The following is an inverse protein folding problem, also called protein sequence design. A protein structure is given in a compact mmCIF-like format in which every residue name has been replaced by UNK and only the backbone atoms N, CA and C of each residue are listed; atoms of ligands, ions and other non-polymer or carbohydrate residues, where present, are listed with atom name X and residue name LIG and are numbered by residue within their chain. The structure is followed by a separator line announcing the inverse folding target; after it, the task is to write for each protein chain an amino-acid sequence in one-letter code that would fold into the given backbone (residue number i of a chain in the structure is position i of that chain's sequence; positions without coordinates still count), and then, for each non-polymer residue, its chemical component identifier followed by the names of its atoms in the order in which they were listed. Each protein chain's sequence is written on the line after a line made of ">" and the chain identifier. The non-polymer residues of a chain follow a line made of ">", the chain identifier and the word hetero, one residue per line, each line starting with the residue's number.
data_IF_437005460499
#
_entry.id   IF_437005460499
#
_cell.length_a   1.000
_cell.length_b   1.000
_cell.length_c   1.000
_cell.angle_alpha   90.00
_cell.angle_beta   90.00
_cell.angle_gamma   90.00
#
_symmetry.space_group_name_H-M   'P 1'
#
loop_
_entity.id
_entity.type
_entity.pdbx_description
1 polymer ?
#
# COMPACT_ATOMS: atom_id res chain seq x y z
N UNK A 1 24.62 -7.19 7.89
CA UNK A 1 23.47 -7.86 7.35
C UNK A 1 23.95 -8.22 5.38
N UNK A 2 24.45 -8.85 4.89
CA UNK A 2 24.49 -9.21 3.77
C UNK A 2 23.74 -9.16 2.57
N UNK A 3 23.32 -8.15 2.03
CA UNK A 3 22.29 -7.73 0.83
C UNK A 3 22.76 -8.30 -0.29
N UNK A 4 22.56 -9.54 -0.88
CA UNK A 4 23.33 -9.99 -2.39
C UNK A 4 22.86 -8.86 -3.64
N UNK A 5 23.78 -8.72 -4.80
CA UNK A 5 23.92 -8.08 -5.44
C UNK A 5 22.87 -7.83 -6.22
N UNK A 6 21.94 -9.24 -6.37
CA UNK A 6 20.71 -8.42 -7.23
C UNK A 6 19.24 -7.61 -6.20
N UNK A 7 19.70 -8.02 -4.85
CA UNK A 7 18.66 -6.90 -3.86
C UNK A 7 19.16 -5.73 -3.86
N UNK A 8 20.43 -5.67 -3.87
CA UNK A 8 21.12 -3.76 -3.70
C UNK A 8 20.62 -3.32 -5.27
N UNK A 9 20.59 -4.38 -5.85
CA UNK A 9 20.73 -3.22 -7.97
C UNK A 9 19.04 -2.98 -7.60
N UNK A 10 18.34 -4.30 -7.06
CA UNK A 10 16.85 -3.58 -6.70
C UNK A 10 16.28 -2.64 -6.01
N UNK A 11 16.61 -2.32 -4.89
CA UNK A 11 16.65 -0.93 -3.88
C UNK A 11 16.90 0.04 -4.69
N UNK A 12 18.43 -0.38 -5.38
CA UNK A 12 18.92 1.40 -6.02
C UNK A 12 17.85 1.84 -7.30
N UNK A 13 17.39 0.92 -8.15
CA UNK A 13 16.75 1.40 -8.96
C UNK A 13 14.85 1.35 -8.19
N UNK A 14 14.63 1.38 -7.26
CA UNK A 14 13.56 2.05 -6.17
C UNK A 14 13.92 3.29 -5.95
N UNK A 15 14.71 3.30 -5.54
CA UNK A 15 15.72 4.72 -5.22
C UNK A 15 15.32 6.07 -6.54
N UNK A 16 16.14 5.38 -7.46
CA UNK A 16 15.99 6.10 -8.45
C UNK A 16 14.32 6.40 -8.81
N UNK A 17 13.50 5.31 -9.41
CA UNK A 17 12.46 6.11 -9.51
C UNK A 17 11.48 6.76 -8.83
N UNK A 18 11.52 7.09 -7.42
CA UNK A 18 11.32 7.90 -6.43
C UNK A 18 11.65 9.07 -6.42
N UNK A 19 13.31 9.05 -7.04
CA UNK A 19 13.49 10.33 -6.95
C UNK A 19 13.25 11.55 -8.38
N UNK A 20 13.02 10.16 -9.66
CA UNK A 20 12.31 10.82 -10.98
C UNK A 20 10.88 11.20 -10.39
N UNK A 21 9.97 10.50 -9.65
CA UNK A 21 8.58 11.31 -9.52
C UNK A 21 8.59 12.24 -8.64
N UNK A 22 9.76 12.44 -7.63
CA UNK A 22 9.96 13.89 -6.98
C UNK A 22 10.35 14.39 -7.70
N UNK A 23 11.75 14.62 -8.79
CA UNK A 23 11.86 15.57 -9.75
C UNK A 23 10.79 16.12 -10.53
N UNK A 24 9.48 15.44 -10.91
CA UNK A 24 8.93 15.87 -11.54
C UNK A 24 7.57 16.30 -11.06
N UNK A 25 7.50 16.89 -9.98
CA UNK A 25 6.84 16.77 -8.38
C UNK A 25 5.51 16.33 -8.27
N UNK A 26 5.32 14.89 -8.80
CA UNK A 26 4.52 13.71 -9.28
C UNK A 26 4.05 12.72 -7.55
N UNK A 27 2.66 12.29 -7.82
CA UNK A 27 2.54 12.16 -6.29
C UNK A 27 3.46 10.69 -5.77
N UNK A 28 3.65 10.77 -4.99
CA UNK A 28 4.64 9.81 -4.13
C UNK A 28 3.46 8.72 -3.39
N UNK A 29 3.17 7.76 -4.14
CA UNK A 29 2.49 6.61 -3.60
C UNK A 29 2.63 5.57 -4.60
N UNK A 30 2.11 4.08 -4.00
CA UNK A 30 2.40 2.55 -4.58
C UNK A 30 1.93 2.85 -6.03
N UNK A 31 1.06 3.17 -6.17
CA UNK A 31 0.65 3.10 -7.87
C UNK A 31 1.26 4.29 -8.63
N UNK A 32 1.74 5.10 -8.18
CA UNK A 32 2.32 6.13 -8.89
C UNK A 32 4.23 5.54 -8.89
N UNK A 33 4.61 4.92 -7.95
CA UNK A 33 5.66 4.32 -8.22
C UNK A 33 5.65 2.94 -8.89
N UNK A 34 4.58 2.28 -8.86
CA UNK A 34 4.72 0.99 -9.90
C UNK A 34 4.37 0.98 -11.33
N UNK A 35 3.77 2.46 -11.59
CA UNK A 35 3.61 3.22 -13.06
C UNK A 35 5.39 3.59 -13.93
N UNK A 36 5.58 4.17 -12.26
CA UNK A 36 7.13 4.40 -13.00
C UNK A 36 7.91 3.95 -13.08
N UNK A 37 8.47 2.60 -12.05
CA UNK A 37 8.82 1.15 -12.39
C UNK A 37 8.68 0.47 -13.66
N UNK A 38 7.27 0.44 -13.96
CA UNK A 38 6.91 -0.28 -15.68
C UNK A 38 7.47 0.55 -16.81
N UNK A 39 6.94 1.75 -16.37
CA UNK A 39 7.73 2.59 -17.36
C UNK A 39 9.53 2.52 -17.22
N UNK A 40 10.42 2.68 -16.71
CA UNK A 40 11.54 2.11 -16.80
C UNK A 40 11.88 0.66 -17.12
N UNK A 41 10.60 -0.32 -16.91
CA UNK A 41 11.56 -1.46 -16.90
C UNK A 41 11.30 -1.45 -18.85
N UNK A 42 10.12 -0.79 -19.28
CA UNK A 42 9.61 -1.29 -20.67
C UNK A 42 10.95 0.16 -22.08
N UNK A 43 11.93 1.14 -20.98
CA UNK A 43 12.67 1.57 -21.84
C UNK A 43 14.29 0.79 -21.48
N UNK A 44 14.58 -0.35 -20.59
CA UNK A 44 15.62 -1.22 -19.95
C UNK A 44 15.77 -1.90 -21.37
N UNK A 45 17.53 -1.65 -21.19
CA UNK A 45 18.32 -2.42 -22.24
C UNK A 45 18.93 -3.52 -21.40
N UNK A 46 19.47 -3.60 -20.25
CA UNK A 46 20.00 -4.17 -19.65
C UNK A 46 19.04 -5.03 -18.73
N UNK A 47 19.37 -6.74 -19.17
CA UNK A 47 18.37 -7.48 -18.86
C UNK A 47 18.68 -8.03 -17.14
N UNK A 48 19.48 -7.72 -16.76
CA UNK A 48 19.56 -7.76 -14.93
C UNK A 48 18.76 -6.80 -14.64
N UNK A 49 18.93 -5.22 -15.22
CA UNK A 49 18.18 -4.08 -14.53
C UNK A 49 16.63 -4.31 -14.54
N UNK A 50 16.18 -4.74 -15.82
CA UNK A 50 14.93 -5.21 -16.50
C UNK A 50 14.52 -6.18 -15.39
N UNK A 51 15.11 -7.34 -15.18
CA UNK A 51 14.68 -8.54 -13.88
C UNK A 51 14.63 -7.96 -13.10
N UNK A 52 15.44 -6.52 -12.36
CA UNK A 52 15.21 -5.90 -10.95
C UNK A 52 13.83 -5.05 -11.08
N UNK A 53 13.99 -4.49 -12.24
CA UNK A 53 12.81 -3.65 -12.20
C UNK A 53 11.32 -4.49 -12.08
N UNK A 54 11.44 -5.65 -12.78
CA UNK A 54 10.00 -6.63 -13.01
C UNK A 54 10.17 -7.03 -11.34
N UNK A 55 10.87 -7.35 -10.45
CA UNK A 55 10.91 -7.97 -9.26
C UNK A 55 10.49 -6.77 -8.01
N UNK A 56 11.05 -5.54 -8.51
CA UNK A 56 10.07 -4.15 -7.95
C UNK A 56 8.65 -4.09 -8.14
N UNK A 57 8.70 -4.20 -9.20
CA UNK A 57 7.07 -3.94 -9.18
C UNK A 57 6.30 -5.07 -8.90
N UNK A 58 6.41 -6.27 -9.01
CA UNK A 58 5.80 -7.27 -8.28
C UNK A 58 5.91 -7.22 -6.76
N UNK A 59 6.82 -7.09 -6.51
CA UNK A 59 6.81 -6.49 -4.51
C UNK A 59 6.13 -5.42 -4.43
N UNK A 60 5.58 -4.28 -5.24
CA UNK A 60 4.78 -2.82 -5.04
C UNK A 60 3.76 -3.47 -4.88
N UNK A 61 3.18 -4.07 -6.27
CA UNK A 61 1.92 -5.03 -6.33
C UNK A 61 1.43 -5.86 -5.42
N UNK A 62 2.18 -6.73 -4.46
CA UNK A 62 1.75 -7.12 -3.90
C UNK A 62 1.78 -6.26 -2.61
N UNK A 63 2.77 -5.32 -2.61
CA UNK A 63 1.97 -4.34 -1.04
C UNK A 63 0.81 -3.88 -1.24
N UNK A 64 0.28 -3.53 -2.34
CA UNK A 64 -0.62 -2.62 -2.74
C UNK A 64 -1.95 -4.10 -2.49
N UNK A 65 -2.15 -5.18 -3.56
CA UNK A 65 -2.82 -6.06 -3.23
C UNK A 65 -3.22 -6.58 -1.92
N UNK A 66 -2.10 -6.32 -1.46
CA UNK A 66 -1.69 -6.98 0.44
C UNK A 66 -2.71 -5.91 1.96
N UNK A 67 -3.03 -4.37 1.04
CA UNK A 67 -3.91 -4.15 1.89
C UNK A 67 -5.06 -4.98 1.75
N UNK A 68 -5.71 -5.02 1.23
CA UNK A 68 -7.14 -5.92 1.32
C UNK A 68 -7.04 -7.24 2.01
N UNK A 69 -5.64 -8.18 2.05
CA UNK A 69 -5.59 -9.29 2.70
C UNK A 69 -5.08 -9.21 4.13
N UNK A 70 -4.33 -7.93 4.39
CA UNK A 70 -3.68 -8.07 5.89
C UNK A 70 -4.10 -7.27 6.53
N UNK A 71 -5.81 -6.58 6.68
CA UNK A 71 -6.99 -6.22 7.49
C UNK A 71 -7.39 -7.54 7.93
N UNK A 72 -7.78 -8.54 7.63
CA UNK A 72 -7.88 -10.22 7.98
C UNK A 72 -6.88 -10.92 9.07
N UNK A 73 -5.74 -10.56 8.83
CA UNK A 73 -4.54 -10.98 10.27
C UNK A 73 -4.45 -10.38 11.33
N UNK A 74 -4.57 -9.18 10.97
CA UNK A 74 -4.46 -7.99 12.46
C UNK A 74 -5.76 -7.69 12.76
N UNK A 75 -6.31 -9.15 12.49
CA UNK A 75 -7.87 -8.63 13.10
C UNK A 75 -8.27 -10.16 14.27
N UNK A 76 -6.90 -9.94 14.70
CA UNK A 76 -7.12 -11.64 15.81
C UNK A 76 -7.49 -11.07 17.38
N UNK A 77 -6.72 -9.90 17.95
CA UNK A 77 -6.65 -9.50 18.90
C UNK A 77 -6.88 -8.21 19.50
N UNK A 78 -7.16 -7.38 18.78
CA UNK A 78 -8.16 -6.03 19.22
C UNK A 78 -9.80 -6.04 19.20
N UNK A 79 -10.11 -6.59 20.48
CA UNK A 79 -11.52 -6.29 19.79
C UNK A 79 -12.09 -5.13 19.68
N UNK A 80 -12.53 -4.59 18.33
CA UNK A 80 -13.33 -3.96 17.72
C UNK A 80 -14.80 -3.93 18.15
N UNK A 81 -15.20 -4.35 19.07
CA UNK A 81 -16.54 -4.21 19.21
C UNK A 81 -17.27 -3.23 20.30
N UNK A 82 -16.54 -1.96 20.35
CA UNK A 82 -17.05 -1.26 21.38
C UNK A 82 -17.10 0.20 20.83
N UNK A 83 -17.09 0.40 19.60
CA UNK A 83 -17.33 1.42 18.61
C UNK A 83 -18.54 1.62 17.65
N UNK A 84 -19.35 0.75 18.15
CA UNK A 84 -20.99 1.09 17.57
C UNK A 84 -22.29 1.21 18.57
N UNK A 85 -21.67 1.95 20.12
CA UNK A 85 -22.54 2.28 20.67
C UNK A 85 -22.75 3.98 21.22
N UNK A 86 -22.46 4.31 20.40
CA UNK A 86 -22.52 6.11 20.43
C UNK A 86 -23.63 6.86 19.15
N UNK A 87 -24.38 6.26 18.23
CA UNK A 87 -24.91 6.61 17.42
C UNK A 87 -26.09 6.14 17.38
N UNK A 88 -27.51 6.48 17.73
CA UNK A 88 -28.56 5.57 17.88
C UNK A 88 -29.04 5.31 19.21
N UNK A 89 -29.69 5.66 20.38
CA UNK A 89 -30.96 5.82 20.00
C UNK A 89 -30.93 7.67 20.70
N UNK A 90 -31.36 8.64 20.30
CA UNK A 90 -32.30 10.38 21.03
C UNK A 90 -32.83 10.17 19.89
N UNK A 91 -34.23 9.67 20.44
CA UNK A 91 -35.46 9.99 19.35
C UNK A 91 -36.72 9.07 20.13
N UNK A 92 -37.04 9.55 21.58
CA UNK A 92 -38.04 8.82 21.92
C UNK A 92 -38.62 9.36 23.43
N UNK A 93 -38.44 10.81 23.72
CA UNK A 93 -39.58 11.44 24.10
C UNK A 93 -41.11 11.25 23.79
N UNK A 94 -41.92 10.14 24.21
CA UNK A 94 -43.40 10.58 24.04
C UNK A 94 -44.07 9.54 25.10
N UNK A 95 -44.64 9.99 26.16
CA UNK A 95 -45.96 10.39 26.61
C UNK A 95 -46.79 9.41 26.59
N UNK A 96 -47.43 8.59 27.45
CA UNK A 96 -48.52 8.39 27.76
C UNK A 96 -48.66 7.56 28.98
N UNK A 97 -48.70 7.85 30.27
CA UNK A 97 -50.83 8.27 30.70
C UNK A 97 -51.15 6.45 30.89
N UNK A 98 -51.80 6.35 32.50
CA UNK A 98 -52.78 5.71 32.93
C UNK A 98 -52.79 4.28 32.94
N UNK A 99 -52.51 3.29 34.17
CA UNK A 99 -53.59 3.02 35.41
C UNK A 99 -52.90 2.93 36.75
#
# INVERSE_FOLDING_TARGET
>A
MHRTKPEKLKDDLIGEAVLLILKNNGPINFKALASKLRAMALSESDPERQTALAAAVAEIEQRTSGHASNHAEIRGNYSIDNMHHLMTKNSQQRADKKH
#
